data_IF_668462034241
#
_entry.id   IF_668462034241
#
_cell.length_a   1.000
_cell.length_b   1.000
_cell.length_c   1.000
_cell.angle_alpha   90.00
_cell.angle_beta   90.00
_cell.angle_gamma   90.00
#
_symmetry.space_group_name_H-M   'P 1'
#
loop_
_entity.id
_entity.type
_entity.pdbx_description
1 polymer ?
#
# COMPACT_ATOMS: atom_id res chain seq x y z
N UNK A 1 8.05 4.36 4.71
CA UNK A 1 6.15 4.87 4.51
C UNK A 1 6.98 5.88 3.87
N UNK A 2 7.56 7.30 4.09
CA UNK A 2 7.23 8.54 3.17
C UNK A 2 7.24 8.58 2.49
N UNK A 3 8.33 7.97 1.40
CA UNK A 3 8.73 7.47 0.12
C UNK A 3 7.17 6.51 -0.38
N UNK A 4 7.01 5.92 0.18
CA UNK A 4 5.55 5.30 -0.44
C UNK A 4 4.58 5.80 -0.44
N UNK A 5 4.15 6.78 0.30
CA UNK A 5 2.92 7.88 0.37
C UNK A 5 2.91 9.22 -0.46
N UNK A 6 4.23 9.66 -0.68
CA UNK A 6 4.59 10.34 -1.81
C UNK A 6 4.51 9.64 -3.15
N UNK A 7 5.25 8.01 -3.38
CA UNK A 7 4.94 8.10 -4.63
C UNK A 7 3.34 7.94 -4.75
N UNK A 8 2.77 6.84 -3.96
CA UNK A 8 1.32 7.30 -3.94
C UNK A 8 0.39 8.35 -4.12
N UNK A 9 0.86 9.52 -3.79
CA UNK A 9 0.59 11.11 -4.04
C UNK A 9 0.55 11.13 -5.80
N UNK A 10 1.61 11.05 -5.63
CA UNK A 10 2.40 11.32 -7.16
C UNK A 10 1.34 10.46 -8.39
N UNK A 11 0.47 9.71 -7.97
CA UNK A 11 -0.44 8.84 -8.63
C UNK A 11 0.50 7.54 -9.36
N UNK A 12 1.47 7.18 -8.86
CA UNK A 12 2.37 6.32 -9.44
C UNK A 12 2.03 4.75 -8.37
N UNK A 13 1.90 3.76 -9.35
CA UNK A 13 1.52 2.62 -8.69
C UNK A 13 2.48 1.57 -8.15
N UNK A 14 2.22 1.29 -7.25
CA UNK A 14 3.26 0.20 -6.17
C UNK A 14 3.27 -1.23 -7.01
N UNK A 15 4.96 -1.73 -6.95
CA UNK A 15 5.05 -2.85 -7.55
C UNK A 15 4.49 -4.10 -6.31
N UNK A 16 3.97 -5.17 -6.73
CA UNK A 16 3.49 -6.28 -6.40
C UNK A 16 4.50 -6.68 -5.19
N UNK A 17 6.11 -6.33 -5.07
CA UNK A 17 6.78 -6.63 -3.62
C UNK A 17 6.06 -5.63 -2.86
N UNK A 18 6.33 -4.14 -3.13
CA UNK A 18 6.14 -3.04 -2.43
C UNK A 18 4.57 -3.35 -2.02
N UNK A 19 3.74 -3.74 -2.32
CA UNK A 19 2.42 -3.98 -1.65
C UNK A 19 2.57 -5.17 -1.01
N UNK A 20 3.10 -6.49 -1.71
CA UNK A 20 3.18 -7.11 -0.15
C UNK A 20 3.59 -7.03 1.20
N UNK A 21 5.19 -5.78 1.07
CA UNK A 21 5.54 -5.68 2.00
C UNK A 21 4.88 -4.40 2.96
N UNK A 22 4.18 -3.63 2.09
CA UNK A 22 3.29 -2.72 2.89
C UNK A 22 2.16 -3.48 3.38
N UNK A 23 1.87 -4.73 3.26
CA UNK A 23 0.47 -4.94 4.08
C UNK A 23 1.13 -5.85 5.32
N UNK A 24 2.16 -6.61 5.15
CA UNK A 24 2.88 -7.18 6.16
C UNK A 24 3.24 -6.33 7.42
N UNK A 25 3.77 -5.45 6.93
CA UNK A 25 3.98 -4.40 7.92
C UNK A 25 2.66 -3.34 8.58
N UNK A 26 1.99 -3.35 7.88
CA UNK A 26 0.58 -3.24 8.38
C UNK A 26 0.13 -4.11 9.56
N UNK A 27 -0.11 -5.44 9.24
CA UNK A 27 -0.49 -6.51 9.76
C UNK A 27 0.36 -6.55 10.73
N UNK A 28 2.03 -6.64 11.09
CA UNK A 28 2.53 -6.23 12.34
C UNK A 28 3.13 -5.25 13.22
N UNK A 29 1.73 -4.38 12.58
CA UNK A 29 1.67 -2.86 13.82
C UNK A 29 3.04 -2.05 13.98
N UNK A 30 3.59 -1.92 12.40
CA UNK A 30 4.51 -1.22 12.76
C UNK A 30 4.50 0.29 11.63
N UNK A 31 3.40 0.18 11.11
CA UNK A 31 3.23 1.18 10.72
C UNK A 31 2.32 1.81 11.88
N UNK A 32 1.92 2.94 11.36
CA UNK A 32 0.90 3.93 12.15
C UNK A 32 -0.08 4.25 12.05
N UNK A 33 -1.45 3.91 12.81
CA UNK A 33 -2.86 4.22 12.17
C UNK A 33 -3.37 5.22 11.09
N UNK A 34 -2.37 6.49 11.44
CA UNK A 34 -2.28 7.47 11.10
C UNK A 34 -1.92 7.71 9.21
N UNK A 35 -1.59 6.58 9.31
CA UNK A 35 -0.47 6.54 7.63
C UNK A 35 -1.55 5.44 7.30
N UNK A 36 -1.83 4.02 7.81
CA UNK A 36 -2.51 3.18 7.33
C UNK A 36 -4.23 3.90 6.61
N UNK A 37 -4.38 4.72 7.56
CA UNK A 37 -5.78 5.49 6.95
C UNK A 37 -5.12 6.45 5.78
N UNK A 38 -4.13 7.15 5.42
CA UNK A 38 -3.95 7.92 4.12
C UNK A 38 -3.61 7.09 3.55
N UNK A 39 -2.87 5.38 3.36
CA UNK A 39 -2.70 4.64 2.31
C UNK A 39 -4.41 4.20 1.60
N UNK A 40 -5.02 3.98 2.88
CA UNK A 40 -6.65 3.36 2.43
C UNK A 40 -7.17 4.87 1.72
N UNK A 41 -7.11 5.59 2.19
CA UNK A 41 -7.85 7.11 1.40
C UNK A 41 -6.92 7.16 -0.27
N UNK A 42 -5.78 6.98 -0.13
CA UNK A 42 -5.30 6.79 -1.79
C UNK A 42 -5.78 5.89 -2.61
N UNK A 43 -5.99 4.94 -1.95
CA UNK A 43 -6.60 3.28 -2.77
C UNK A 43 -8.14 3.67 -3.21
N UNK A 44 -8.93 4.76 -2.25
CA UNK A 44 -10.58 5.14 -2.48
C UNK A 44 -10.23 6.30 -4.15
N UNK A 45 -8.88 7.22 -3.82
CA UNK A 45 -9.12 8.13 -4.81
C UNK A 45 -8.67 7.79 -6.03
N UNK A 46 -7.89 6.51 -6.00
CA UNK A 46 -7.20 6.71 -7.49
C UNK A 46 -7.67 5.40 -7.70
N UNK A 47 -7.82 4.75 -8.88
CA UNK A 47 -7.90 3.63 -9.14
C UNK A 47 -6.94 2.62 -8.75
N UNK A 48 -6.73 1.20 -8.36
CA UNK A 48 -6.30 0.39 -8.00
C UNK A 48 -5.51 -0.61 -9.04
N UNK A 49 -3.99 -1.08 -9.18
CA UNK A 49 -3.71 -1.89 -10.35
C UNK A 49 -3.41 -3.22 -10.03
N UNK A 50 -3.78 -3.92 -10.87
CA UNK A 50 -3.57 -5.46 -10.57
C UNK A 50 -2.39 -6.20 -9.65
N UNK A 51 -1.26 -5.47 -9.96
CA UNK A 51 0.02 -5.90 -9.49
C UNK A 51 -0.16 -5.46 -8.02
N UNK A 52 -0.87 -4.86 -7.52
CA UNK A 52 -0.84 -3.92 -6.05
C UNK A 52 -2.24 -5.05 -5.59
N UNK A 53 -2.96 -5.18 -6.15
CA UNK A 53 -4.23 -6.81 -5.88
C UNK A 53 -3.21 -7.66 -5.77
N UNK A 54 -2.45 -7.91 -6.75
CA UNK A 54 -1.57 -9.56 -6.60
C UNK A 54 -0.79 -9.55 -5.30
N UNK A 55 0.35 -7.88 -4.69
CA UNK A 55 0.80 -8.27 -3.87
C UNK A 55 0.19 -8.32 -2.62
N UNK A 56 -0.88 -7.55 -2.52
CA UNK A 56 -2.15 -7.41 -1.12
C UNK A 56 -2.46 -9.35 -0.93
N UNK A 57 -2.61 -10.10 -2.05
CA UNK A 57 -3.19 -11.20 -2.48
C UNK A 57 -1.89 -11.75 -1.61
N UNK A 58 -1.01 -11.86 -2.13
CA UNK A 58 0.42 -12.52 -1.66
C UNK A 58 0.99 -12.40 -0.40
N UNK A 59 0.36 -11.35 0.32
CA UNK A 59 0.60 -11.22 1.66
C UNK A 59 -0.20 -11.51 2.73
N UNK A 60 -1.35 -12.23 2.16
CA UNK A 60 -2.59 -12.69 2.98
C UNK A 60 -2.42 -14.74 2.63
N UNK A 61 -1.78 -14.85 1.95
CA UNK A 61 -1.08 -16.39 1.75
C UNK A 61 -0.11 -17.00 2.66
#
# INVERSE_FOLDING_TARGET
MKEILYKLFDYHYLSREEAKDILFQIVQGTIPEAQVSALITCFLMRRISVEEIMGFRDALL
#
